data_IF_403828682657
#
_entry.id   IF_403828682657
#
_cell.length_a   1.000
_cell.length_b   1.000
_cell.length_c   1.000
_cell.angle_alpha   90.00
_cell.angle_beta   90.00
_cell.angle_gamma   90.00
#
_symmetry.space_group_name_H-M   'P 1'
#
loop_
_entity.id
_entity.type
_entity.pdbx_description
1 polymer ?
#
# COMPACT_ATOMS: atom_id res chain seq x y z
N UNK A 1 63.50 19.50 3.26
CA UNK A 1 62.17 19.55 2.18
C UNK A 1 61.01 19.02 2.74
N UNK A 2 60.13 20.01 3.31
CA UNK A 2 59.40 21.27 2.56
C UNK A 2 58.33 20.65 1.10
N UNK A 3 57.15 20.16 1.79
CA UNK A 3 56.19 20.97 0.88
C UNK A 3 55.09 20.55 0.84
N UNK A 4 54.15 21.46 1.31
CA UNK A 4 52.78 20.63 1.47
C UNK A 4 51.99 21.02 0.31
N UNK A 5 51.13 20.08 -0.12
CA UNK A 5 49.62 20.28 -1.77
C UNK A 5 48.52 20.61 -1.32
N UNK A 6 47.58 20.51 -0.46
CA UNK A 6 46.18 20.64 -1.04
C UNK A 6 45.89 20.05 -2.86
N UNK A 7 44.95 19.43 -3.10
CA UNK A 7 44.84 18.95 -4.28
C UNK A 7 43.36 18.64 -4.62
N UNK A 8 42.37 19.70 -4.53
CA UNK A 8 40.48 19.46 -4.42
C UNK A 8 40.44 19.32 -6.02
N UNK A 9 40.29 17.49 -5.98
CA UNK A 9 40.02 17.32 -7.18
C UNK A 9 38.54 16.88 -7.54
N UNK A 10 37.82 17.99 -7.86
CA UNK A 10 36.46 18.14 -8.73
C UNK A 10 36.28 16.85 -9.68
N UNK A 11 35.33 15.57 -9.11
CA UNK A 11 35.13 14.69 -10.46
C UNK A 11 34.12 14.91 -11.04
N UNK A 12 34.65 15.98 -12.40
CA UNK A 12 34.21 15.95 -13.15
C UNK A 12 33.00 14.43 -13.76
N UNK A 13 31.72 14.72 -14.09
CA UNK A 13 30.38 13.39 -14.01
C UNK A 13 30.75 13.15 -15.23
N UNK A 14 31.58 13.72 -16.51
CA UNK A 14 31.28 13.80 -17.74
C UNK A 14 31.73 12.60 -18.44
N UNK A 15 31.85 11.38 -17.93
CA UNK A 15 33.00 10.23 -18.91
C UNK A 15 32.49 8.94 -18.47
N UNK A 16 31.45 9.02 -19.16
CA UNK A 16 31.02 7.50 -19.78
C UNK A 16 30.83 7.41 -20.74
N UNK A 17 31.29 6.27 -22.08
CA UNK A 17 31.63 6.12 -22.90
C UNK A 17 30.02 6.39 -23.55
N UNK A 18 29.72 6.76 -25.11
CA UNK A 18 28.68 7.00 -26.09
C UNK A 18 28.26 5.51 -26.54
N UNK A 19 27.81 4.77 -25.67
CA UNK A 19 26.39 3.76 -25.87
C UNK A 19 25.58 4.56 -26.62
N UNK A 20 25.72 5.33 -28.12
CA UNK A 20 24.54 5.87 -29.02
C UNK A 20 23.52 4.90 -28.99
N UNK A 21 22.65 4.61 -28.16
CA UNK A 21 21.35 4.20 -28.56
C UNK A 21 20.52 5.38 -29.47
N UNK A 22 20.69 4.79 -30.75
CA UNK A 22 20.38 6.15 -31.83
C UNK A 22 19.04 5.73 -31.69
N UNK A 23 18.22 6.50 -30.88
CA UNK A 23 17.05 6.64 -31.10
C UNK A 23 16.89 7.84 -31.95
N UNK A 24 16.19 6.98 -33.46
CA UNK A 24 16.54 7.97 -34.52
C UNK A 24 15.02 8.51 -34.25
N UNK A 25 14.96 9.52 -33.98
CA UNK A 25 14.00 10.84 -33.76
C UNK A 25 14.25 10.72 -35.17
N UNK A 26 13.41 10.49 -36.30
CA UNK A 26 13.21 10.88 -37.71
C UNK A 26 13.20 12.37 -37.57
N UNK A 27 13.78 13.39 -37.73
CA UNK A 27 13.66 14.87 -37.93
C UNK A 27 12.49 14.13 -39.29
N UNK A 28 11.23 13.90 -39.06
CA UNK A 28 10.44 14.07 -40.02
C UNK A 28 10.29 15.38 -40.28
N UNK A 29 11.23 15.99 -41.24
CA UNK A 29 10.59 16.91 -41.86
C UNK A 29 8.82 17.43 -41.60
N UNK A 30 8.20 18.42 -41.01
CA UNK A 30 7.74 18.35 -40.63
C UNK A 30 6.48 18.40 -42.23
N UNK A 31 5.91 17.49 -42.41
CA UNK A 31 5.28 18.67 -43.70
C UNK A 31 4.27 19.12 -43.37
N UNK A 32 4.83 20.38 -44.07
CA UNK A 32 4.14 21.81 -44.26
C UNK A 32 2.53 21.30 -44.43
N UNK A 33 1.77 21.65 -43.68
CA UNK A 33 -0.07 21.21 -43.68
C UNK A 33 0.02 21.84 -45.14
N UNK A 34 -0.58 21.13 -45.93
CA UNK A 34 -1.41 22.05 -47.34
C UNK A 34 -2.23 22.77 -46.89
N UNK A 35 -2.30 23.96 -47.61
CA UNK A 35 -2.86 25.27 -47.03
C UNK A 35 -4.16 25.13 -47.93
N UNK A 36 -4.98 23.85 -48.05
CA UNK A 36 -6.20 23.85 -48.63
C UNK A 36 -6.66 22.28 -47.85
N UNK A 37 -7.44 22.71 -46.59
CA UNK A 37 -8.46 21.71 -46.15
C UNK A 37 -9.71 22.04 -45.97
N UNK A 38 -10.57 21.74 -46.79
CA UNK A 38 -11.86 22.38 -46.80
C UNK A 38 -12.59 22.12 -45.18
N UNK A 39 -13.45 23.10 -44.37
CA UNK A 39 -13.69 22.65 -43.23
C UNK A 39 -15.19 22.22 -43.38
N UNK A 40 -14.97 20.92 -43.03
CA UNK A 40 -16.30 19.75 -43.68
C UNK A 40 -16.43 19.33 -41.97
N UNK A 41 -17.45 20.03 -41.18
CA UNK A 41 -17.97 20.14 -40.19
C UNK A 41 -17.77 18.60 -39.01
N UNK A 42 -16.49 19.28 -38.41
CA UNK A 42 -16.10 18.96 -36.56
C UNK A 42 -15.06 19.83 -36.78
N UNK A 43 -15.11 20.59 -35.88
CA UNK A 43 -14.13 21.82 -35.23
C UNK A 43 -12.82 21.32 -34.70
N UNK A 44 -12.26 20.29 -35.31
CA UNK A 44 -10.96 20.00 -34.89
C UNK A 44 -9.92 21.19 -35.03
N UNK A 45 -9.37 22.11 -34.12
CA UNK A 45 -8.88 23.11 -34.52
C UNK A 45 -7.15 22.49 -33.97
N UNK A 46 -6.13 22.23 -35.06
CA UNK A 46 -4.88 21.88 -34.81
C UNK A 46 -3.90 22.97 -34.21
N UNK A 47 -3.01 22.74 -33.04
CA UNK A 47 -2.06 23.11 -32.21
C UNK A 47 -0.50 22.92 -32.92
N UNK A 48 0.29 24.19 -33.62
CA UNK A 48 1.16 23.61 -33.60
C UNK A 48 2.48 24.06 -32.03
N UNK A 49 2.85 22.91 -32.01
CA UNK A 49 4.16 23.26 -30.47
C UNK A 49 5.04 22.82 -30.80
N UNK A 50 6.23 22.92 -29.89
CA UNK A 50 7.79 23.29 -30.24
C UNK A 50 8.11 22.19 -28.93
N UNK A 51 8.73 20.98 -29.55
CA UNK A 51 9.27 19.59 -28.62
C UNK A 51 10.37 20.30 -27.62
N UNK A 52 10.32 20.55 -26.55
CA UNK A 52 11.14 21.03 -25.15
C UNK A 52 11.88 19.68 -24.36
N UNK A 53 11.46 18.77 -23.75
CA UNK A 53 11.79 17.51 -23.55
C UNK A 53 11.26 16.36 -23.95
N UNK A 54 12.38 14.86 -24.59
CA UNK A 54 12.40 13.83 -24.62
C UNK A 54 12.26 12.73 -23.65
N UNK A 55 12.16 11.26 -23.27
CA UNK A 55 12.29 10.46 -23.13
C UNK A 55 12.25 10.60 -21.78
N UNK A 56 13.32 10.25 -20.69
CA UNK A 56 13.60 10.41 -19.80
C UNK A 56 13.36 12.16 -18.76
N UNK A 57 13.50 12.62 -19.82
CA UNK A 57 13.79 14.04 -18.81
C UNK A 57 12.44 14.71 -19.51
N UNK A 58 11.63 13.98 -19.93
CA UNK A 58 9.67 14.82 -19.77
C UNK A 58 9.70 14.46 -18.37
N UNK A 59 8.52 15.43 -18.36
CA UNK A 59 7.83 15.13 -16.81
C UNK A 59 7.37 13.64 -16.26
N UNK A 60 6.40 13.33 -17.28
CA UNK A 60 6.39 11.66 -17.30
C UNK A 60 7.30 10.60 -17.22
N UNK A 61 8.60 11.15 -17.88
CA UNK A 61 9.97 10.07 -18.19
C UNK A 61 10.00 9.92 -16.27
N UNK A 62 10.39 11.38 -15.78
CA UNK A 62 10.80 12.01 -14.42
C UNK A 62 10.56 10.95 -13.20
N UNK A 63 9.04 10.82 -13.20
CA UNK A 63 7.91 10.08 -12.55
C UNK A 63 8.21 8.47 -12.80
N UNK A 64 8.65 8.24 -14.10
CA UNK A 64 8.91 6.53 -14.06
C UNK A 64 10.47 6.32 -13.71
N UNK A 65 11.37 7.07 -13.87
CA UNK A 65 12.70 7.00 -12.90
C UNK A 65 12.55 7.33 -11.27
N UNK A 66 11.75 8.01 -10.90
CA UNK A 66 11.81 8.15 -9.39
C UNK A 66 11.28 6.20 -8.98
N UNK A 67 10.05 5.78 -9.87
CA UNK A 67 9.34 4.96 -9.41
C UNK A 67 10.05 3.55 -9.43
N UNK A 68 11.58 3.71 -10.56
CA UNK A 68 12.22 2.43 -10.91
C UNK A 68 13.47 2.33 -10.12
N UNK A 69 13.57 3.73 -9.41
CA UNK A 69 14.76 3.94 -8.62
C UNK A 69 14.59 4.27 -7.13
N UNK A 70 13.61 3.51 -6.73
CA UNK A 70 13.56 4.22 -5.48
C UNK A 70 14.39 5.13 -4.52
N UNK A 71 14.21 5.78 -3.95
CA UNK A 71 15.37 6.22 -2.81
C UNK A 71 15.27 5.05 -1.38
N UNK A 72 16.60 4.48 -1.14
CA UNK A 72 16.45 3.66 -0.23
C UNK A 72 15.42 4.03 1.25
N UNK A 73 14.55 2.99 1.24
CA UNK A 73 13.95 2.89 2.46
C UNK A 73 14.16 2.56 3.77
N UNK A 74 13.88 3.25 4.66
CA UNK A 74 14.32 3.37 6.17
C UNK A 74 14.27 1.93 6.21
N UNK A 75 15.64 0.79 6.86
CA UNK A 75 15.90 -0.15 7.29
C UNK A 75 15.30 -0.40 8.64
N UNK A 76 14.22 0.25 8.99
CA UNK A 76 13.51 0.31 10.82
C UNK A 76 13.33 -1.11 10.82
N UNK A 77 12.66 -2.14 9.89
CA UNK A 77 12.35 -3.66 10.34
C UNK A 77 13.59 -4.44 10.57
N UNK A 78 14.11 -4.28 9.74
CA UNK A 78 15.88 -5.17 10.01
C UNK A 78 16.16 -5.09 10.94
N UNK A 79 16.58 -3.71 11.27
CA UNK A 79 17.29 -3.02 11.97
C UNK A 79 16.46 -3.14 13.72
N UNK A 80 15.41 -3.21 13.96
CA UNK A 80 14.46 -3.47 14.91
C UNK A 80 14.72 -4.84 15.36
N UNK A 81 14.71 -5.69 13.89
CA UNK A 81 14.58 -7.49 13.85
C UNK A 81 16.34 -7.53 14.58
N UNK A 82 16.94 -7.07 14.32
CA UNK A 82 18.87 -7.65 14.68
C UNK A 82 18.59 -7.18 16.29
N UNK A 83 18.08 -5.95 16.53
CA UNK A 83 18.25 -5.30 17.57
C UNK A 83 17.14 -6.59 18.86
N UNK A 84 16.32 -6.75 18.84
CA UNK A 84 15.83 -8.20 19.19
C UNK A 84 16.59 -9.66 19.04
N UNK A 85 17.83 -9.95 18.32
CA UNK A 85 18.36 -10.73 18.05
C UNK A 85 19.73 -10.62 19.04
N UNK A 86 20.26 -9.13 18.84
CA UNK A 86 21.20 -8.84 20.18
C UNK A 86 20.95 -9.22 21.34
N UNK A 87 19.64 -8.78 21.78
CA UNK A 87 19.00 -9.03 23.38
C UNK A 87 19.33 -10.39 23.70
N UNK A 88 18.47 -11.37 22.90
CA UNK A 88 18.34 -12.63 22.84
C UNK A 88 19.53 -13.42 23.00
N UNK A 89 20.74 -13.10 22.05
CA UNK A 89 22.07 -13.36 22.06
C UNK A 89 22.40 -13.28 23.41
N UNK A 90 22.54 -11.75 24.32
CA UNK A 90 22.93 -11.82 25.28
C UNK A 90 22.39 -12.07 26.44
N UNK A 91 21.34 -12.77 26.42
CA UNK A 91 20.70 -13.42 27.45
C UNK A 91 20.75 -15.13 27.35
N UNK A 92 20.94 -15.36 26.24
CA UNK A 92 21.55 -16.55 26.08
C UNK A 92 22.83 -16.76 26.70
N UNK A 93 23.98 -16.27 26.12
CA UNK A 93 25.28 -16.09 26.79
C UNK A 93 25.16 -15.74 28.03
N UNK A 94 24.50 -14.86 29.08
CA UNK A 94 24.65 -15.47 30.30
C UNK A 94 23.94 -16.76 30.80
N UNK A 95 22.88 -16.72 30.53
CA UNK A 95 22.32 -18.19 30.63
C UNK A 95 23.43 -19.79 30.50
N UNK A 96 24.19 -19.54 29.31
CA UNK A 96 25.05 -20.34 28.94
C UNK A 96 26.01 -20.71 30.08
N UNK A 97 26.43 -19.05 30.36
CA UNK A 97 27.77 -19.11 31.11
C UNK A 97 27.24 -19.86 32.81
N UNK A 98 26.12 -19.42 33.54
CA UNK A 98 25.80 -20.19 34.28
C UNK A 98 25.49 -21.63 34.43
N UNK A 99 24.84 -21.95 33.24
CA UNK A 99 24.97 -23.56 32.85
C UNK A 99 26.39 -24.20 32.39
N UNK A 100 27.42 -23.41 32.29
CA UNK A 100 28.68 -23.97 31.96
C UNK A 100 29.31 -24.54 33.37
N UNK A 101 29.32 -23.30 33.92
CA UNK A 101 29.58 -23.42 35.49
C UNK A 101 29.98 -24.44 36.16
N UNK A 102 27.96 -24.93 36.23
CA UNK A 102 27.60 -25.71 36.92
C UNK A 102 27.75 -26.97 36.38
N UNK A 103 27.98 -27.14 35.23
CA UNK A 103 28.14 -28.49 34.37
C UNK A 103 29.44 -28.54 34.76
N UNK A 104 30.74 -27.72 35.25
CA UNK A 104 32.19 -28.12 35.19
C UNK A 104 32.14 -28.69 36.11
N UNK A 105 31.35 -28.05 37.26
CA UNK A 105 31.39 -28.21 38.84
C UNK A 105 30.90 -29.90 38.81
N UNK A 106 29.97 -30.22 38.37
CA UNK A 106 29.59 -31.55 37.78
C UNK A 106 30.46 -33.10 37.47
N UNK A 107 31.60 -32.02 36.94
CA UNK A 107 32.63 -33.17 36.72
C UNK A 107 32.52 -33.39 34.89
N UNK A 108 31.25 -32.92 34.43
CA UNK A 108 30.74 -33.04 32.88
C UNK A 108 32.14 -33.06 31.80
N UNK A 109 31.98 -33.74 30.55
CA UNK A 109 33.22 -33.84 29.83
C UNK A 109 33.36 -32.70 29.09
N UNK A 110 34.24 -31.92 28.20
CA UNK A 110 34.48 -30.68 27.67
C UNK A 110 33.50 -30.84 26.51
N UNK A 111 33.63 -32.42 25.48
CA UNK A 111 32.24 -32.09 24.69
C UNK A 111 30.80 -32.24 24.86
N UNK A 112 30.40 -32.82 26.24
CA UNK A 112 29.28 -32.25 26.58
C UNK A 112 28.85 -30.79 26.86
N UNK A 113 29.71 -29.41 26.90
CA UNK A 113 29.45 -28.39 27.68
C UNK A 113 29.36 -27.65 25.91
N UNK A 114 29.93 -28.47 24.85
CA UNK A 114 29.69 -27.50 23.67
C UNK A 114 28.98 -28.36 23.16
N UNK A 115 27.83 -29.41 23.14
CA UNK A 115 26.97 -29.70 22.11
C UNK A 115 26.05 -29.03 23.20
N UNK A 116 26.10 -28.53 24.47
CA UNK A 116 25.00 -27.77 25.19
C UNK A 116 24.75 -26.19 24.67
N UNK A 117 25.86 -26.06 24.36
CA UNK A 117 26.45 -24.38 23.68
C UNK A 117 25.05 -24.36 22.20
N UNK A 118 25.49 -25.23 21.60
CA UNK A 118 24.63 -25.55 20.03
C UNK A 118 22.78 -25.84 20.28
N UNK A 119 22.82 -26.62 21.28
CA UNK A 119 21.55 -26.92 21.62
C UNK A 119 20.45 -25.25 22.50
N UNK A 120 21.29 -24.43 22.84
CA UNK A 120 21.40 -22.85 23.39
C UNK A 120 21.03 -22.16 22.17
N UNK A 121 22.21 -22.31 21.38
CA UNK A 121 21.59 -21.42 19.99
C UNK A 121 20.35 -21.54 19.18
N UNK A 122 20.60 -23.23 19.07
CA UNK A 122 18.93 -23.54 18.36
C UNK A 122 17.51 -23.31 18.92
N UNK A 123 17.86 -23.14 20.11
CA UNK A 123 16.71 -22.86 21.38
C UNK A 123 16.52 -21.17 20.95
N UNK A 124 17.31 -20.36 20.76
CA UNK A 124 17.13 -19.10 20.81
C UNK A 124 16.44 -18.89 19.42
N UNK A 125 16.67 -19.57 18.60
CA UNK A 125 16.40 -19.36 17.28
C UNK A 125 15.98 -20.71 16.05
N UNK A 126 15.38 -20.62 16.67
CA UNK A 126 14.52 -22.38 16.07
C UNK A 126 14.25 -22.59 14.86
N UNK A 127 14.86 -23.33 14.16
CA UNK A 127 14.73 -23.52 12.68
C UNK A 127 13.18 -23.42 11.90
N UNK A 128 12.33 -24.26 13.10
CA UNK A 128 10.87 -23.80 12.45
C UNK A 128 10.48 -22.60 12.33
N UNK A 129 10.81 -21.26 13.05
CA UNK A 129 10.88 -19.71 12.85
C UNK A 129 10.69 -19.43 11.67
N UNK A 130 11.63 -19.45 10.54
CA UNK A 130 11.72 -18.75 9.02
C UNK A 130 10.45 -19.70 8.60
N UNK A 131 10.21 -20.89 8.57
CA UNK A 131 9.22 -21.62 7.65
C UNK A 131 7.69 -21.63 8.41
N UNK A 132 7.31 -21.41 9.74
CA UNK A 132 6.05 -20.76 10.14
C UNK A 132 6.08 -18.92 9.64
N UNK A 133 6.75 -18.31 9.48
CA UNK A 133 6.55 -17.23 8.66
C UNK A 133 6.25 -17.40 7.01
N UNK A 134 7.09 -18.17 6.70
CA UNK A 134 7.05 -18.26 5.14
C UNK A 134 5.24 -18.97 5.31
N UNK A 135 4.58 -19.93 5.65
CA UNK A 135 3.85 -20.67 6.09
C UNK A 135 2.62 -19.45 6.12
N UNK A 136 2.42 -18.44 7.46
CA UNK A 136 1.96 -17.35 7.75
C UNK A 136 1.68 -16.40 6.46
N UNK A 137 2.75 -16.26 5.62
CA UNK A 137 2.51 -15.44 4.14
C UNK A 137 2.23 -15.77 3.11
N UNK A 138 2.12 -17.54 2.88
CA UNK A 138 1.48 -17.99 1.77
C UNK A 138 0.05 -18.16 2.38
N UNK A 139 -0.47 -18.33 3.70
CA UNK A 139 -2.09 -18.20 3.93
C UNK A 139 -2.75 -16.82 3.41
N UNK A 140 -1.46 -16.07 4.29
CA UNK A 140 -2.09 -14.45 3.99
C UNK A 140 -2.66 -14.31 2.54
N UNK A 141 -1.78 -14.45 1.50
CA UNK A 141 -1.65 -13.98 -0.09
C UNK A 141 -2.56 -15.10 -0.20
N UNK A 142 -3.11 -16.16 0.01
CA UNK A 142 -3.95 -16.98 -0.38
C UNK A 142 -5.59 -16.69 -0.18
N UNK A 143 -5.51 -15.44 1.47
CA UNK A 143 -6.72 -14.91 1.57
C UNK A 143 -6.82 -13.82 1.03
N UNK A 144 -5.77 -12.67 0.28
CA UNK A 144 -6.01 -11.79 0.16
C UNK A 144 -6.40 -12.03 -1.64
N UNK A 145 -6.10 -13.05 -2.51
CA UNK A 145 -6.29 -13.30 -3.53
C UNK A 145 -7.50 -13.57 -3.91
N UNK A 146 -8.34 -14.15 -2.87
CA UNK A 146 -9.98 -14.31 -3.00
C UNK A 146 -10.38 -12.99 -2.43
N UNK A 147 -10.17 -12.10 -2.59
CA UNK A 147 -10.52 -10.72 -2.51
C UNK A 147 -9.73 -10.15 -3.74
N UNK A 148 -8.91 -10.71 -4.58
CA UNK A 148 -9.02 -9.79 -5.57
C UNK A 148 -7.90 -9.15 -5.76
N UNK A 149 -7.24 -9.06 -4.10
CA UNK A 149 -6.11 -8.32 -4.16
C UNK A 149 -4.95 -9.29 -4.62
N UNK A 150 -3.82 -8.36 -5.08
CA UNK A 150 -2.58 -9.27 -5.84
C UNK A 150 -1.41 -8.74 -5.41
N UNK A 151 -0.81 -9.41 -4.56
CA UNK A 151 0.61 -9.10 -4.12
C UNK A 151 1.59 -9.45 -4.75
N UNK A 152 2.64 -8.09 -5.20
CA UNK A 152 3.70 -8.91 -6.36
C UNK A 152 4.85 -9.13 -5.44
N UNK A 153 5.02 -7.99 -3.74
CA UNK A 153 6.17 -8.59 -3.06
C UNK A 153 5.64 -9.25 -1.68
N UNK A 154 5.55 -10.34 -1.16
CA UNK A 154 5.16 -11.09 0.03
C UNK A 154 5.79 -10.10 1.17
N UNK A 155 6.94 -10.03 1.79
CA UNK A 155 7.54 -8.63 2.48
C UNK A 155 6.55 -7.80 2.80
N UNK A 156 5.88 -6.62 1.70
CA UNK A 156 4.78 -5.81 2.00
C UNK A 156 3.79 -6.10 3.07
N UNK A 157 3.27 -7.56 3.17
CA UNK A 157 2.32 -8.11 3.56
C UNK A 157 2.42 -7.60 5.43
N UNK A 158 3.93 -8.24 5.81
CA UNK A 158 4.37 -7.94 7.09
C UNK A 158 4.35 -6.64 7.50
N UNK A 159 5.20 -5.62 6.52
CA UNK A 159 5.08 -4.53 6.97
C UNK A 159 3.49 -3.23 7.13
N UNK A 160 2.45 -4.03 6.28
CA UNK A 160 1.37 -3.41 5.87
C UNK A 160 0.39 -3.14 7.24
N UNK A 161 1.25 -4.37 8.40
CA UNK A 161 0.81 -4.67 9.87
C UNK A 161 1.32 -3.56 10.77
N UNK A 162 2.03 -2.95 10.26
CA UNK A 162 2.98 -1.59 10.84
C UNK A 162 2.40 -0.50 10.62
N UNK A 163 1.59 -0.29 9.88
CA UNK A 163 1.13 0.76 9.30
C UNK A 163 0.15 2.18 10.22
N UNK A 164 0.53 3.16 10.46
CA UNK A 164 0.30 3.93 11.35
C UNK A 164 -0.72 5.24 10.96
N UNK A 165 -0.32 5.41 9.16
CA UNK A 165 -1.21 6.42 8.28
C UNK A 165 -1.28 5.54 6.92
N UNK A 166 -2.38 6.13 6.62
CA UNK A 166 -2.74 5.71 4.71
C UNK A 166 -3.23 6.81 4.38
N UNK A 167 -2.74 6.95 3.31
CA UNK A 167 -2.73 8.40 2.66
C UNK A 167 -4.09 7.98 1.13
N UNK A 168 -5.23 8.52 0.88
CA UNK A 168 -5.70 8.03 -0.05
C UNK A 168 -5.84 9.41 -0.95
N UNK A 169 -5.16 8.95 -2.45
CA UNK A 169 -5.31 9.55 -3.33
C UNK A 169 -6.79 9.77 -3.97
N UNK A 170 -7.72 11.32 -4.19
CA UNK A 170 -8.49 11.88 -4.19
C UNK A 170 -9.19 10.94 -5.79
N UNK A 171 -8.52 11.39 -7.07
CA UNK A 171 -9.29 10.96 -8.70
C UNK A 171 -8.76 10.41 -9.31
N UNK A 172 -9.79 9.05 -9.50
CA UNK A 172 -9.52 7.60 -9.58
C UNK A 172 -9.20 7.00 -8.38
N UNK A 173 -9.12 7.11 -6.87
CA UNK A 173 -9.09 6.21 -6.30
C UNK A 173 -10.71 6.48 -5.02
N UNK A 174 -10.68 7.67 -4.49
CA UNK A 174 -11.96 7.86 -3.75
C UNK A 174 -12.91 8.43 -4.59
N UNK A 175 -13.03 8.89 -5.99
CA UNK A 175 -13.92 9.48 -6.78
C UNK A 175 -13.30 8.38 -8.21
N UNK A 176 -14.54 8.52 -8.95
CA UNK A 176 -14.77 7.87 -10.00
C UNK A 176 -13.75 9.37 -11.08
N UNK A 177 -13.18 8.53 -12.15
CA UNK A 177 -12.46 9.59 -13.15
C UNK A 177 -13.79 10.16 -14.26
N UNK A 178 -14.75 11.36 -13.57
CA UNK A 178 -15.86 11.78 -14.44
C UNK A 178 -16.38 13.29 -13.78
N UNK A 179 -16.91 13.78 -14.37
CA UNK A 179 -17.89 14.25 -14.15
C UNK A 179 -19.27 14.11 -14.16
N UNK A 180 -20.23 13.85 -13.71
CA UNK A 180 -21.25 13.45 -13.92
C UNK A 180 -22.74 14.35 -13.10
N UNK A 181 -23.71 14.94 -13.80
CA UNK A 181 -24.26 16.10 -13.83
C UNK A 181 -25.47 15.22 -12.46
N UNK A 182 -25.32 15.37 -11.05
CA UNK A 182 -26.34 14.81 -10.14
C UNK A 182 -27.45 15.44 -10.16
N UNK A 183 -27.67 16.86 -10.30
CA UNK A 183 -29.17 17.57 -10.24
C UNK A 183 -28.70 18.82 -10.81
N UNK A 184 -30.12 19.76 -11.18
CA UNK A 184 -30.05 21.29 -11.32
C UNK A 184 -31.01 21.66 -10.27
N UNK A 185 -30.48 22.99 -9.49
CA UNK A 185 -31.67 23.45 -7.96
C UNK A 185 -32.04 24.46 -8.72
N UNK A 186 -33.49 24.54 -9.63
CA UNK A 186 -33.93 25.46 -10.09
C UNK A 186 -34.32 26.82 -8.81
N UNK A 187 -33.71 28.22 -9.15
CA UNK A 187 -33.88 29.00 -8.13
C UNK A 187 -35.08 29.84 -8.77
N UNK A 188 -36.25 29.66 -7.94
CA UNK A 188 -37.41 30.21 -8.03
C UNK A 188 -37.38 31.69 -7.63
N UNK A 189 -37.38 32.52 -8.53
CA UNK A 189 -37.01 34.05 -7.92
C UNK A 189 -38.75 34.49 -8.09
N UNK A 190 -38.52 34.71 -6.45
CA UNK A 190 -39.88 35.24 -5.98
C UNK A 190 -40.28 36.47 -6.08
N UNK A 191 -40.96 36.88 -7.23
CA UNK A 191 -41.37 38.19 -7.21
C UNK A 191 -41.37 39.07 -5.70
N UNK A 192 -40.36 40.07 -5.32
CA UNK A 192 -40.68 40.71 -4.42
C UNK A 192 -42.00 41.11 -4.25
N UNK A 193 -43.30 40.90 -4.44
CA UNK A 193 -44.77 41.37 -4.83
C UNK A 193 -44.47 42.32 -3.11
N UNK A 194 -44.66 43.21 -3.06
CA UNK A 194 -44.92 44.26 -1.76
C UNK A 194 -46.43 43.85 -1.32
N UNK A 195 -47.11 43.05 -0.47
CA UNK A 195 -48.37 42.71 -0.09
C UNK A 195 -48.31 41.70 1.16
N UNK A 196 -48.79 42.71 2.13
CA UNK A 196 -48.57 42.92 3.65
C UNK A 196 -49.85 42.14 3.80
N UNK A 197 -49.45 41.23 4.89
CA UNK A 197 -50.80 39.76 5.53
C UNK A 197 -50.36 39.07 6.25
N UNK A 198 -50.54 39.08 7.40
CA UNK A 198 -49.99 38.36 8.68
C UNK A 198 -51.32 37.37 8.53
N UNK A 199 -50.83 36.21 8.68
CA UNK A 199 -51.95 35.09 9.34
C UNK A 199 -50.88 33.61 10.08
N UNK A 200 -50.91 33.87 10.95
CA UNK A 200 -50.33 32.73 11.75
C UNK A 200 -51.67 31.38 11.84
N UNK A 201 -50.65 30.43 10.94
CA UNK A 201 -51.21 29.04 11.62
C UNK A 201 -49.79 28.11 12.16
N UNK A 202 -49.90 27.80 13.19
CA UNK A 202 -49.07 27.27 14.05
C UNK A 202 -49.63 25.89 14.04
N UNK A 203 -49.30 24.83 13.27
CA UNK A 203 -49.65 23.07 13.68
C UNK A 203 -49.61 22.17 12.97
N UNK A 204 -48.65 21.59 13.27
CA UNK A 204 -49.03 20.38 12.86
C UNK A 204 -47.77 19.74 12.03
N UNK A 205 -46.46 19.46 12.39
CA UNK A 205 -45.52 18.60 11.74
C UNK A 205 -46.16 16.84 11.07
N UNK A 206 -46.59 16.18 9.76
CA UNK A 206 -46.79 14.77 9.90
C UNK A 206 -45.99 14.54 8.20
N UNK A 207 -45.07 13.71 8.05
CA UNK A 207 -44.73 13.41 6.62
C UNK A 207 -43.24 13.31 6.82
N UNK A 208 -42.21 12.91 7.77
CA UNK A 208 -40.95 12.32 6.92
C UNK A 208 -40.31 11.17 8.17
N UNK A 209 -41.36 10.54 8.35
CA UNK A 209 -41.11 9.42 9.55
C UNK A 209 -40.83 8.16 8.75
N UNK A 210 -41.79 7.85 8.07
CA UNK A 210 -42.17 6.27 7.53
C UNK A 210 -40.88 6.12 6.61
N UNK A 211 -40.02 6.74 5.34
CA UNK A 211 -38.75 6.15 5.07
C UNK A 211 -37.83 5.94 5.65
N UNK A 212 -37.55 6.93 6.85
CA UNK A 212 -36.32 6.00 7.46
C UNK A 212 -36.78 4.86 8.39
N UNK A 213 -37.90 4.65 9.28
CA UNK A 213 -37.96 3.57 10.04
C UNK A 213 -38.13 2.00 8.85
N UNK A 214 -38.43 2.32 7.84
CA UNK A 214 -38.99 1.37 6.56
C UNK A 214 -37.61 0.80 5.91
N UNK A 215 -36.14 1.47 6.23
CA UNK A 215 -35.10 1.46 5.80
C UNK A 215 -34.23 0.55 6.94
N UNK A 216 -34.43 1.14 7.83
CA UNK A 216 -34.00 0.71 9.35
C UNK A 216 -34.52 -0.74 9.62
N UNK A 217 -35.34 -1.69 9.58
CA UNK A 217 -36.14 -2.15 9.90
C UNK A 217 -36.02 -3.50 8.64
N UNK A 218 -35.52 -2.85 7.53
CA UNK A 218 -35.03 -3.75 6.32
C UNK A 218 -33.77 -4.17 6.66
N UNK A 219 -32.71 -3.30 6.87
CA UNK A 219 -31.59 -3.56 7.19
C UNK A 219 -31.13 -4.30 8.25
N UNK A 220 -32.20 -4.59 9.68
CA UNK A 220 -31.94 -5.41 10.83
C UNK A 220 -32.29 -6.64 10.71
N UNK A 221 -33.49 -6.84 9.67
CA UNK A 221 -33.94 -8.29 8.86
C UNK A 221 -33.19 -8.89 8.00
N UNK A 222 -31.97 -8.16 7.74
CA UNK A 222 -31.05 -8.84 6.68
C UNK A 222 -29.85 -8.83 7.63
N UNK A 223 -29.60 -8.53 8.09
CA UNK A 223 -28.52 -8.69 9.51
C UNK A 223 -28.79 -9.98 10.59
N UNK A 224 -30.08 -9.77 10.81
CA UNK A 224 -30.52 -10.83 11.50
C UNK A 224 -30.98 -12.54 10.31
N UNK A 225 -31.00 -11.80 9.10
CA UNK A 225 -30.86 -13.26 8.12
C UNK A 225 -29.52 -14.06 8.17
N UNK A 226 -28.59 -12.89 8.05
CA UNK A 226 -27.04 -13.52 8.34
C UNK A 226 -26.64 -14.17 9.18
N UNK A 227 -26.64 -13.70 10.09
CA UNK A 227 -26.32 -14.07 11.39
C UNK A 227 -26.92 -15.08 11.34
N UNK A 228 -28.36 -15.15 11.35
CA UNK A 228 -29.03 -16.86 11.51
C UNK A 228 -28.53 -18.26 10.52
N UNK A 229 -27.70 -17.54 9.52
CA UNK A 229 -27.51 -18.31 8.31
C UNK A 229 -25.21 -18.62 8.64
N UNK A 230 -25.00 -17.87 9.57
CA UNK A 230 -23.73 -18.10 9.68
C UNK A 230 -23.91 -19.02 11.21
N UNK A 231 -24.93 -19.36 12.08
CA UNK A 231 -24.98 -20.04 12.81
C UNK A 231 -25.55 -21.40 12.71
N UNK A 232 -26.32 -21.18 11.50
CA UNK A 232 -26.77 -22.69 11.14
C UNK A 232 -25.85 -23.46 10.40
N UNK A 233 -24.55 -22.39 9.74
CA UNK A 233 -23.21 -23.28 9.06
C UNK A 233 -22.35 -23.65 10.36
N UNK A 234 -22.31 -22.79 11.53
CA UNK A 234 -21.57 -23.20 12.34
C UNK A 234 -21.80 -24.70 13.13
N UNK A 235 -23.32 -24.71 13.61
CA UNK A 235 -23.94 -25.90 13.74
C UNK A 235 -23.52 -27.18 12.82
N UNK A 236 -23.93 -26.57 11.68
CA UNK A 236 -23.40 -28.09 10.35
C UNK A 236 -22.03 -28.65 10.55
N UNK A 237 -21.40 -27.56 10.54
CA UNK A 237 -19.55 -27.66 10.77
C UNK A 237 -19.89 -28.39 12.29
N UNK A 238 -19.88 -28.37 12.97
CA UNK A 238 -19.62 -28.87 14.30
C UNK A 238 -20.33 -30.62 14.43
N UNK A 239 -21.29 -30.52 13.57
CA UNK A 239 -21.94 -32.13 13.54
C UNK A 239 -21.39 -32.69 12.74
N UNK A 240 -20.30 -31.94 11.66
CA UNK A 240 -19.61 -32.58 10.58
C UNK A 240 -18.42 -33.16 11.30
N UNK A 241 -17.75 -32.29 12.52
CA UNK A 241 -17.42 -32.97 13.55
C UNK A 241 -17.12 -33.72 14.15
N UNK A 242 -18.76 -34.01 14.68
CA UNK A 242 -18.80 -35.13 15.61
C UNK A 242 -18.70 -36.63 14.85
N UNK A 243 -19.29 -36.61 13.52
CA UNK A 243 -19.35 -37.75 12.50
C UNK A 243 -18.32 -38.21 12.47
N UNK A 244 -16.93 -37.70 12.86
CA UNK A 244 -15.48 -37.42 12.09
C UNK A 244 -14.64 -37.97 13.35
N UNK A 245 -15.39 -38.23 14.39
CA UNK A 245 -15.11 -39.08 16.01
C UNK A 245 -15.67 -40.13 16.21
#
# INVERSE_FOLDING_TARGET
SNSNSNGNSHRNPNNHPSAAVAVTVAAAAVPCPPSSIPPSSSSASYALGVVVRTGFASSKGGLLRSILFPKSGDGGFVTDSLRFIFAMLVGSMALFTWAAVELHRKGASPGRIVLRFFDMITIAVPPALPACLTITTVLALGRLRRKAVFVTSPDRIAAAGHLSVVGFDKTGTLTEQGLDLKGVVPVVLGVVGGGSGNRSEVGGGRGRGGERERGQRQGEREREREKKRERERERERERERERER
#
